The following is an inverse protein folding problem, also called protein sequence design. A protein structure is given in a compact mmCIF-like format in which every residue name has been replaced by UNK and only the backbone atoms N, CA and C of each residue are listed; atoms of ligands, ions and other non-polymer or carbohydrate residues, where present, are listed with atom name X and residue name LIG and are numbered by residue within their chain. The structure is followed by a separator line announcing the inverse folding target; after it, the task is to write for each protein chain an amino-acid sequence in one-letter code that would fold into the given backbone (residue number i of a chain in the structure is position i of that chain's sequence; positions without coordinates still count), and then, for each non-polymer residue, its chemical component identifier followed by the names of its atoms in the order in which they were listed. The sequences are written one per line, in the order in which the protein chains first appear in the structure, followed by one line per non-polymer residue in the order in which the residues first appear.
data_IF_110974789606
#
_entry.id   IF_110974789606
#
_cell.length_a   1.000
_cell.length_b   1.000
_cell.length_c   1.000
_cell.angle_alpha   90.00
_cell.angle_beta   90.00
_cell.angle_gamma   90.00
#
_symmetry.space_group_name_H-M   'P 1'
#
loop_
_entity.id
_entity.type
_entity.pdbx_description
1 polymer ?
#
# COMPACT_ATOMS: atom_id res chain seq x y z
N UNK A 1 8.93 -32.52 -19.79
CA UNK A 1 8.40 -32.45 -18.30
C UNK A 1 8.17 -30.97 -18.20
N UNK A 2 7.38 -30.57 -18.72
CA UNK A 2 7.49 -29.29 -18.09
C UNK A 2 7.38 -28.85 -16.98
N UNK A 3 8.66 -28.69 -16.16
CA UNK A 3 7.94 -28.05 -14.96
C UNK A 3 7.41 -26.92 -14.82
N UNK A 4 6.20 -27.02 -14.06
CA UNK A 4 5.26 -26.08 -13.50
C UNK A 4 5.89 -25.46 -12.57
N UNK A 5 6.33 -24.38 -12.97
CA UNK A 5 7.43 -23.29 -11.81
C UNK A 5 5.88 -22.76 -11.58
N UNK A 6 5.58 -22.53 -10.26
CA UNK A 6 5.04 -21.49 -9.57
C UNK A 6 5.58 -20.53 -10.04
N UNK A 7 5.99 -19.32 -10.61
CA UNK A 7 6.62 -18.25 -10.06
C UNK A 7 5.69 -16.99 -9.81
N UNK A 8 6.54 -16.81 -8.69
CA UNK A 8 5.73 -15.23 -8.21
C UNK A 8 5.60 -14.16 -9.37
N UNK A 9 4.47 -13.31 -9.14
CA UNK A 9 3.81 -12.52 -10.16
C UNK A 9 5.20 -11.24 -10.07
N UNK A 10 5.73 -11.54 -11.24
CA UNK A 10 7.04 -10.19 -11.11
C UNK A 10 6.21 -9.34 -12.12
N UNK A 11 7.21 -7.89 -12.59
CA UNK A 11 6.41 -6.65 -12.70
C UNK A 11 6.59 -7.17 -14.32
N UNK A 12 7.09 -7.70 -15.00
CA UNK A 12 7.01 -8.22 -16.54
C UNK A 12 5.58 -8.87 -16.79
N UNK A 13 5.83 -10.08 -15.48
CA UNK A 13 4.21 -10.71 -15.72
C UNK A 13 3.27 -10.05 -15.81
N UNK A 14 3.02 -8.52 -15.06
CA UNK A 14 2.09 -7.84 -14.30
C UNK A 14 2.06 -7.17 -15.74
N UNK A 15 2.99 -6.57 -16.16
CA UNK A 15 3.06 -5.70 -17.80
C UNK A 15 2.42 -6.68 -18.74
N UNK A 16 2.59 -7.89 -18.80
CA UNK A 16 2.36 -9.06 -19.78
C UNK A 16 0.42 -9.13 -19.73
N UNK A 17 0.35 -9.45 -18.24
CA UNK A 17 -1.10 -9.52 -18.32
C UNK A 17 -2.02 -7.95 -18.89
N UNK A 18 -1.22 -6.85 -18.77
CA UNK A 18 -2.22 -5.78 -19.07
C UNK A 18 -1.72 -5.34 -20.34
N UNK A 19 -1.29 -5.76 -21.25
CA UNK A 19 -0.60 -5.83 -22.59
C UNK A 19 -1.88 -7.13 -23.62
N UNK A 20 -2.01 -8.41 -22.23
CA UNK A 20 -2.71 -8.94 -22.90
C UNK A 20 -4.18 -8.39 -23.00
N UNK A 21 -5.01 -7.79 -21.56
CA UNK A 21 -5.93 -7.21 -21.48
C UNK A 21 -6.43 -6.13 -22.86
N UNK A 22 -5.61 -5.57 -23.22
CA UNK A 22 -6.10 -4.73 -24.18
C UNK A 22 -5.61 -5.29 -25.44
N UNK A 23 -5.45 -6.82 -25.58
CA UNK A 23 -5.41 -7.43 -27.05
C UNK A 23 -3.69 -7.16 -27.68
N UNK A 24 -2.77 -6.38 -26.91
CA UNK A 24 -1.47 -6.85 -27.59
C UNK A 24 -0.69 -7.62 -27.43
N UNK A 25 0.65 -8.38 -28.24
CA UNK A 25 1.20 -9.61 -27.75
C UNK A 25 2.09 -9.33 -26.57
N UNK A 26 2.53 -10.28 -26.09
CA UNK A 26 3.26 -10.36 -24.66
C UNK A 26 4.63 -10.40 -25.21
N UNK A 27 5.27 -9.51 -24.38
CA UNK A 27 7.13 -9.11 -24.22
C UNK A 27 7.47 -10.16 -23.10
N UNK A 28 9.05 -10.24 -23.92
CA UNK A 28 10.16 -11.46 -23.28
C UNK A 28 11.04 -10.22 -22.04
N UNK A 29 10.53 -8.83 -22.03
CA UNK A 29 11.58 -8.21 -21.35
C UNK A 29 10.82 -6.85 -21.38
N UNK A 30 11.16 -5.91 -20.56
CA UNK A 30 11.17 -4.84 -20.47
C UNK A 30 11.96 -3.35 -21.06
N UNK A 31 11.39 -3.50 -22.21
CA UNK A 31 12.20 -2.00 -22.86
C UNK A 31 11.68 -0.82 -22.64
N UNK A 32 11.97 0.22 -22.13
CA UNK A 32 11.78 1.14 -22.00
C UNK A 32 11.84 2.16 -22.88
N UNK A 33 12.57 1.69 -23.93
CA UNK A 33 12.57 2.56 -25.09
C UNK A 33 11.95 3.08 -26.23
N UNK A 34 10.73 1.80 -25.89
CA UNK A 34 9.29 1.68 -26.25
C UNK A 34 8.59 2.53 -25.92
N UNK A 35 7.97 3.78 -25.95
CA UNK A 35 7.21 4.41 -25.49
C UNK A 35 5.56 3.38 -24.98
N UNK A 36 5.08 2.39 -25.59
CA UNK A 36 4.42 1.75 -25.22
C UNK A 36 4.15 1.20 -23.82
N UNK A 37 5.47 0.44 -23.88
CA UNK A 37 5.65 -0.62 -22.65
C UNK A 37 6.06 0.57 -21.25
N UNK A 38 6.73 1.55 -21.92
CA UNK A 38 7.02 2.50 -20.84
C UNK A 38 5.87 3.48 -19.99
N UNK A 39 4.91 3.24 -20.91
CA UNK A 39 3.59 4.23 -20.36
C UNK A 39 2.59 3.12 -19.70
N UNK A 40 2.84 1.60 -20.35
CA UNK A 40 1.69 1.06 -19.22
C UNK A 40 2.73 0.87 -17.73
N UNK A 41 3.99 0.67 -17.62
CA UNK A 41 4.50 0.39 -16.49
C UNK A 41 4.94 1.85 -16.12
N UNK A 42 4.21 2.70 -16.30
CA UNK A 42 4.17 4.27 -15.68
C UNK A 42 2.48 3.71 -15.09
N UNK A 43 1.49 3.31 -15.97
CA UNK A 43 0.12 2.95 -15.20
C UNK A 43 0.39 2.16 -13.97
N UNK A 44 0.93 0.92 -14.20
CA UNK A 44 1.48 -0.10 -13.59
C UNK A 44 1.61 0.88 -12.21
N UNK A 45 2.60 1.36 -12.05
CA UNK A 45 3.30 1.94 -11.06
C UNK A 45 2.29 3.23 -10.30
N UNK A 46 2.12 3.96 -11.04
CA UNK A 46 0.93 5.16 -10.47
C UNK A 46 -0.46 4.20 -10.04
N UNK A 47 -0.63 2.92 -10.52
CA UNK A 47 -1.91 2.21 -9.73
C UNK A 47 -1.43 1.56 -8.67
N UNK A 48 -0.15 0.87 -8.53
CA UNK A 48 0.27 0.71 -7.07
C UNK A 48 0.58 1.59 -6.28
N UNK A 49 0.65 2.45 -6.72
CA UNK A 49 0.75 3.83 -5.68
C UNK A 49 -0.36 4.39 -4.84
N UNK A 50 -1.31 4.29 -6.09
CA UNK A 50 -2.77 5.02 -5.16
C UNK A 50 -3.38 4.31 -4.23
N UNK A 51 -3.15 2.14 -5.15
CA UNK A 51 -3.21 1.58 -4.16
C UNK A 51 -3.25 1.43 -2.99
N UNK A 52 -1.37 1.17 -2.65
CA UNK A 52 -0.87 1.30 -1.16
C UNK A 52 -1.02 2.81 -0.63
N UNK A 53 -1.44 3.85 -1.00
CA UNK A 53 -1.63 4.91 -0.64
C UNK A 53 -3.40 5.12 0.56
N UNK A 54 -3.40 3.75 -0.10
CA UNK A 54 -5.08 4.16 1.06
C UNK A 54 -4.68 3.02 2.14
N UNK A 55 -3.88 2.44 2.20
CA UNK A 55 -2.82 1.48 3.65
C UNK A 55 -4.05 0.53 4.26
N UNK A 56 -2.87 -0.38 3.99
CA UNK A 56 -3.74 -2.05 4.05
C UNK A 56 -3.07 -2.69 5.68
N UNK A 57 -3.43 -3.56 5.54
CA UNK A 57 -2.14 -4.46 6.83
C UNK A 57 -1.01 -4.52 6.54
N UNK A 58 -0.45 -4.92 5.29
CA UNK A 58 0.81 -5.71 4.73
C UNK A 58 1.86 -4.31 5.12
N UNK A 59 1.08 -2.85 4.72
CA UNK A 59 2.15 -1.38 4.05
C UNK A 59 1.64 -0.76 5.70
N UNK A 60 1.11 -0.86 6.71
CA UNK A 60 0.69 -0.44 7.46
C UNK A 60 1.66 -0.62 9.05
N UNK A 61 2.90 -0.02 9.18
CA UNK A 61 3.26 -0.01 10.32
C UNK A 61 3.18 0.55 11.46
N UNK A 62 2.63 -0.09 12.75
CA UNK A 62 2.02 0.54 14.01
C UNK A 62 3.77 0.69 15.14
N UNK A 63 3.46 1.81 16.13
CA UNK A 63 4.20 2.07 16.85
C UNK A 63 5.55 2.17 16.75
N UNK A 64 5.97 2.79 15.20
CA UNK A 64 7.77 2.82 15.18
C UNK A 64 8.33 4.18 15.80
N UNK A 65 9.17 3.94 16.89
CA UNK A 65 10.00 5.15 17.48
C UNK A 65 10.91 5.71 16.06
N UNK A 66 10.53 6.94 16.21
CA UNK A 66 11.29 8.33 15.20
C UNK A 66 11.79 8.71 16.05
N UNK A 67 13.72 8.84 16.59
CA UNK A 67 14.42 9.62 17.19
C UNK A 67 14.47 11.30 16.55
N UNK A 68 15.27 11.79 17.38
CA UNK A 68 15.35 13.62 16.82
C UNK A 68 16.34 13.25 16.90
N UNK A 69 17.08 14.05 15.31
CA UNK A 69 18.26 14.10 15.16
C UNK A 69 19.38 14.99 15.56
N UNK A 70 20.22 15.28 15.46
CA UNK A 70 21.34 16.31 15.91
C UNK A 70 20.84 17.49 15.37
N UNK A 71 19.90 17.96 14.74
CA UNK A 71 19.62 18.94 14.45
C UNK A 71 17.87 19.17 14.99
N UNK A 72 17.81 18.47 15.96
CA UNK A 72 15.93 18.77 16.33
C UNK A 72 15.43 18.53 15.25
N UNK A 73 15.50 17.66 14.18
CA UNK A 73 14.55 17.35 13.09
C UNK A 73 14.33 15.92 12.81
N UNK A 74 13.22 15.10 12.60
CA UNK A 74 12.99 14.10 12.17
C UNK A 74 12.73 13.85 10.87
N UNK A 75 14.20 13.20 10.07
CA UNK A 75 13.96 12.86 8.83
C UNK A 75 13.29 11.62 7.85
N UNK A 76 12.25 11.82 7.75
CA UNK A 76 11.11 10.95 7.07
C UNK A 76 12.26 9.98 5.70
N UNK A 77 12.29 8.56 5.84
CA UNK A 77 12.66 8.01 4.89
C UNK A 77 11.27 8.55 3.48
N UNK A 78 11.89 8.11 2.14
CA UNK A 78 11.65 8.43 1.03
C UNK A 78 10.27 7.33 0.46
N UNK A 79 10.58 6.50 1.26
CA UNK A 79 9.67 4.83 0.68
C UNK A 79 8.23 5.23 1.79
N UNK A 80 8.28 6.20 2.68
CA UNK A 80 7.53 6.10 3.84
C UNK A 80 6.10 7.55 3.13
N UNK A 81 5.30 6.77 2.74
CA UNK A 81 4.14 7.51 1.76
C UNK A 81 3.09 8.31 2.94
N UNK A 82 2.93 8.07 3.96
CA UNK A 82 1.95 8.31 5.13
C UNK A 82 2.63 8.35 6.24
N UNK A 83 2.80 9.47 6.83
CA UNK A 83 3.20 9.39 8.68
C UNK A 83 1.78 10.21 9.39
N UNK A 84 1.43 9.20 10.52
CA UNK A 84 0.48 9.91 11.49
C UNK A 84 1.26 9.62 13.09
N UNK A 85 0.82 10.65 14.24
CA UNK A 85 0.89 10.31 15.26
C UNK A 85 0.36 8.94 15.52
N UNK A 86 1.03 8.24 16.80
CA UNK A 86 0.26 6.73 17.10
C UNK A 86 -1.42 6.95 17.55
N UNK A 87 -0.59 8.42 18.66
CA UNK A 87 -1.85 8.10 19.53
C UNK A 87 -3.04 9.10 18.62
N UNK A 88 -4.37 8.74 18.32
CA UNK A 88 -5.36 9.46 17.35
C UNK A 88 -6.15 10.25 18.60
N UNK A 89 -5.91 10.34 19.60
CA UNK A 89 -6.77 11.32 20.48
C UNK A 89 -5.85 12.24 21.14
N UNK A 90 -4.85 11.99 21.35
CA UNK A 90 -4.04 13.41 21.63
C UNK A 90 -3.78 14.30 20.17
N UNK A 91 -4.32 15.66 20.71
CA UNK A 91 -4.49 17.02 19.54
C UNK A 91 -3.31 17.57 19.75
N UNK A 92 -2.32 17.32 20.84
CA UNK A 92 -1.48 18.55 21.10
C UNK A 92 -0.69 18.36 20.06
N UNK A 93 0.01 17.52 19.39
CA UNK A 93 0.64 17.28 18.31
C UNK A 93 0.17 17.00 17.02
N UNK A 94 0.39 17.51 15.76
CA UNK A 94 -0.66 16.83 14.46
C UNK A 94 0.67 17.00 13.73
N UNK A 95 0.98 15.36 13.27
CA UNK A 95 1.84 15.23 12.33
C UNK A 95 1.79 14.96 11.01
N UNK A 96 2.59 15.18 10.27
CA UNK A 96 2.26 15.54 8.66
C UNK A 96 3.90 15.34 7.57
N UNK A 97 3.85 14.51 7.19
CA UNK A 97 5.05 14.61 6.05
C UNK A 97 5.17 15.64 5.20
N UNK A 98 6.01 16.94 5.43
CA UNK A 98 6.32 17.67 4.33
C UNK A 98 7.69 18.05 3.79
N UNK A 99 7.93 18.51 3.07
CA UNK A 99 9.24 19.31 2.71
C UNK A 99 9.75 20.41 2.84
N UNK A 100 11.14 20.51 3.93
CA UNK A 100 11.45 21.60 4.41
C UNK A 100 12.25 22.07 3.10
N UNK A 101 13.00 23.72 3.50
CA UNK A 101 13.75 24.25 2.29
C UNK A 101 14.64 23.28 1.88
N UNK A 102 15.53 22.48 2.36
CA UNK A 102 16.04 21.47 1.33
C UNK A 102 15.77 20.56 0.29
N UNK A 103 14.50 20.48 0.67
CA UNK A 103 13.57 19.77 -0.31
C UNK A 103 13.69 18.40 0.41
N UNK A 104 13.96 17.61 1.48
CA UNK A 104 14.02 16.46 2.17
C UNK A 104 12.57 16.48 2.90
N UNK A 105 11.98 15.59 2.59
CA UNK A 105 10.35 15.10 3.38
C UNK A 105 11.31 15.10 4.81
N UNK A 106 10.02 15.66 5.60
CA UNK A 106 10.41 15.68 7.19
C UNK A 106 9.21 15.35 7.77
N UNK A 107 9.29 15.28 9.39
CA UNK A 107 8.13 15.38 10.48
C UNK A 107 7.90 16.83 10.57
N UNK A 108 6.61 17.09 10.54
CA UNK A 108 6.23 19.00 10.31
C UNK A 108 4.91 18.60 11.38
N UNK A 109 4.91 19.02 12.15
CA UNK A 109 3.83 19.64 13.58
C UNK A 109 2.98 20.47 13.05
N UNK A 110 1.57 20.19 12.68
CA UNK A 110 0.43 21.36 11.94
C UNK A 110 -0.22 22.52 13.38
N UNK A 111 0.21 21.69 14.68
CA UNK A 111 -0.15 22.46 15.75
C UNK A 111 0.81 23.68 16.00
N UNK A 112 1.77 23.19 16.23
CA UNK A 112 3.03 24.42 16.41
C UNK A 112 3.41 24.92 15.06
N UNK A 113 3.46 24.67 13.88
CA UNK A 113 3.65 25.09 12.88
C UNK A 113 5.25 24.90 12.47
N UNK A 114 6.08 23.92 13.55
CA UNK A 114 7.40 23.84 12.92
C UNK A 114 7.67 22.27 12.48
N UNK A 115 9.21 22.75 12.55
CA UNK A 115 9.89 21.41 11.72
C UNK A 115 10.65 20.62 13.05
N UNK A 116 10.88 21.75 14.17
CA UNK A 116 11.96 21.45 15.02
C UNK A 116 11.48 20.82 16.49
N UNK A 117 12.19 20.32 17.48
CA UNK A 117 11.42 19.22 18.55
C UNK A 117 12.55 19.47 19.19
N UNK A 118 13.04 20.29 19.48
CA UNK A 118 14.32 20.43 20.92
C UNK A 118 13.82 20.22 22.05
N UNK A 119 13.10 20.16 22.31
CA UNK A 119 12.17 19.44 23.62
C UNK A 119 12.13 18.12 23.99
N UNK A 120 12.48 17.51 22.90
CA UNK A 120 11.47 15.93 22.75
C UNK A 120 12.44 15.31 22.39
N UNK A 121 13.29 13.99 23.06
CA UNK A 121 13.65 12.93 22.43
C UNK A 121 13.26 11.71 21.21
N UNK A 122 12.00 11.89 21.60
CA UNK A 122 11.64 10.48 20.47
C UNK A 122 10.20 10.82 19.98
N UNK A 123 9.58 10.64 19.23
CA UNK A 123 8.01 10.23 18.94
C UNK A 123 8.00 8.88 18.36
N UNK A 124 6.22 8.67 19.09
CA UNK A 124 6.07 6.99 18.41
C UNK A 124 4.99 7.61 16.91
N UNK A 125 5.17 6.84 16.08
CA UNK A 125 4.44 7.67 15.01
C UNK A 125 4.17 6.09 14.27
N UNK A 126 2.66 6.16 13.50
CA UNK A 126 2.15 5.21 12.27
C UNK A 126 2.82 5.70 11.38
N UNK A 127 3.51 4.77 10.52
CA UNK A 127 4.21 4.76 8.97
C UNK A 127 3.20 3.92 8.30
N UNK A 128 2.85 4.36 6.62
CA UNK A 128 2.71 4.15 5.65
C UNK A 128 3.65 4.02 4.67
N UNK A 129 4.14 2.64 4.46
CA UNK A 129 5.48 2.24 3.59
C UNK A 129 4.95 1.93 2.00
N UNK A 130 5.65 2.73 0.91
CA UNK A 130 5.83 1.97 -0.28
C UNK A 130 6.53 0.74 -0.42
N UNK A 131 5.80 -0.25 -0.64
CA UNK A 131 6.61 -1.79 -1.39
C UNK A 131 6.63 -1.93 -2.53
N UNK A 132 8.00 -2.81 -3.18
CA UNK A 132 8.02 -2.97 -4.33
C UNK A 132 6.94 -3.93 -4.76
N UNK A 133 6.75 -3.97 -5.78
CA UNK A 133 5.30 -4.98 -6.51
C UNK A 133 5.78 -6.38 -6.55
N UNK A 134 6.53 -6.69 -6.17
CA UNK A 134 6.88 -8.48 -5.84
C UNK A 134 6.90 -8.41 -4.33
N UNK A 135 7.18 -7.42 -3.75
CA UNK A 135 6.76 -7.75 -1.86
C UNK A 135 5.27 -7.49 -1.71
N UNK A 136 4.39 -7.25 -2.05
CA UNK A 136 3.06 -6.78 -1.96
C UNK A 136 2.20 -8.57 -2.26
N UNK A 137 1.72 -8.83 -1.29
CA UNK A 137 0.18 -10.54 -1.21
C UNK A 137 -0.16 -9.73 -2.77
N UNK A 138 -0.65 -10.92 -3.30
CA UNK A 138 -0.82 -11.90 -4.38
C UNK A 138 -2.06 -10.97 -5.29
N UNK A 139 -3.17 -10.84 -3.86
CA UNK A 139 -4.48 -10.67 -3.59
C UNK A 139 -4.31 -9.21 -4.84
N UNK A 140 -3.19 -8.29 -3.44
CA UNK A 140 -3.32 -6.82 -4.01
C UNK A 140 -2.75 -6.45 -5.48
N UNK A 141 -1.60 -7.24 -5.94
CA UNK A 141 -0.99 -7.73 -6.92
C UNK A 141 -1.94 -7.90 -8.19
N UNK A 142 -2.94 -8.48 -7.99
CA UNK A 142 -4.05 -8.84 -8.90
C UNK A 142 -4.71 -7.42 -8.98
N UNK A 143 -5.24 -6.97 -7.92
CA UNK A 143 -5.89 -5.73 -7.84
C UNK A 143 -5.42 -4.54 -8.50
N UNK A 144 -4.52 -4.47 -8.73
CA UNK A 144 -3.45 -3.56 -9.57
C UNK A 144 -3.40 -3.84 -10.54
N UNK A 145 -2.65 -4.83 -10.84
CA UNK A 145 -2.97 -5.37 -12.29
C UNK A 145 -4.30 -4.65 -13.19
N UNK A 146 -5.52 -5.39 -12.53
CA UNK A 146 -6.89 -5.06 -12.88
C UNK A 146 -6.96 -3.83 -13.35
N UNK A 147 -6.85 -2.60 -11.80
CA UNK A 147 -7.31 -1.40 -12.17
C UNK A 147 -6.20 -0.44 -13.32
N UNK A 148 -4.73 -0.76 -13.10
CA UNK A 148 -3.63 -0.39 -14.32
C UNK A 148 -4.29 -1.26 -15.92
N UNK A 149 -4.74 -2.28 -16.16
CA UNK A 149 -5.44 -2.32 -17.01
C UNK A 149 -7.01 -2.08 -17.90
N UNK A 150 -7.45 -1.45 -16.78
CA UNK A 150 -8.94 -0.32 -16.63
C UNK A 150 -8.42 0.54 -16.97
N UNK A 151 -7.03 1.50 -16.56
CA UNK A 151 -6.57 2.48 -17.37
C UNK A 151 -6.23 2.62 -18.79
N UNK A 152 -5.40 1.62 -18.46
CA UNK A 152 -4.72 1.27 -20.04
C UNK A 152 -5.57 1.15 -20.96
N UNK A 153 -7.15 0.43 -20.81
CA UNK A 153 -8.12 -0.12 -21.97
C UNK A 153 -8.84 1.48 -22.44
N UNK A 154 -8.80 2.12 -21.74
CA UNK A 154 -9.65 3.77 -21.84
C UNK A 154 -7.98 4.86 -22.49
N UNK A 155 -7.09 4.40 -22.22
CA UNK A 155 -6.15 5.74 -22.34
C UNK A 155 -5.51 5.28 -24.34
N UNK A 156 -5.27 3.92 -24.02
CA UNK A 156 -4.34 3.32 -25.26
C UNK A 156 -5.48 3.12 -26.16
N UNK A 157 -7.12 2.16 -26.11
CA UNK A 157 -7.81 1.62 -26.90
C UNK A 157 -9.22 2.25 -27.12
N UNK A 158 -9.87 3.26 -25.79
CA UNK A 158 -10.58 4.15 -26.17
C UNK A 158 -12.06 2.81 -25.93
N UNK A 159 -11.94 1.69 -25.51
CA UNK A 159 -13.03 1.15 -25.82
C UNK A 159 -13.66 0.55 -24.30
N UNK A 160 -15.00 1.45 -24.55
CA UNK A 160 -15.75 1.74 -23.54
C UNK A 160 -16.60 -0.01 -22.88
N UNK A 161 -16.92 -0.87 -23.78
CA UNK A 161 -17.11 -2.15 -23.38
C UNK A 161 -16.06 -2.85 -22.92
N UNK A 162 -14.91 -2.84 -23.06
CA UNK A 162 -13.89 -3.31 -22.28
C UNK A 162 -13.37 -3.14 -21.05
N UNK A 163 -13.20 -1.64 -20.87
CA UNK A 163 -13.79 -0.84 -19.46
C UNK A 163 -14.63 -1.41 -18.75
N UNK A 164 -15.93 -1.60 -19.10
CA UNK A 164 -16.75 -2.32 -18.23
C UNK A 164 -16.44 -3.29 -17.35
N UNK A 165 -16.10 -4.27 -18.55
CA UNK A 165 -15.97 -5.71 -18.27
C UNK A 165 -14.80 -5.90 -17.24
N UNK A 166 -13.61 -4.97 -16.93
CA UNK A 166 -12.63 -4.98 -16.50
C UNK A 166 -13.03 -3.82 -15.42
N UNK A 167 -13.98 -3.11 -15.37
CA UNK A 167 -14.50 -2.64 -13.46
C UNK A 167 -14.84 -3.71 -13.15
N UNK A 168 -15.49 -4.96 -13.52
CA UNK A 168 -16.54 -6.12 -12.99
C UNK A 168 -15.56 -6.42 -12.36
N UNK A 169 -13.95 -6.96 -12.73
CA UNK A 169 -13.12 -8.22 -12.59
C UNK A 169 -12.14 -6.66 -10.93
N UNK A 170 -12.39 -5.97 -11.40
CA UNK A 170 -11.50 -4.96 -10.25
C UNK A 170 -12.43 -4.84 -9.28
N UNK A 171 -13.69 -4.89 -9.19
CA UNK A 171 -14.84 -5.33 -7.88
C UNK A 171 -14.70 -5.98 -7.45
N UNK A 172 -14.79 -7.76 -7.76
CA UNK A 172 -14.63 -8.66 -7.51
C UNK A 172 -12.67 -8.66 -6.73
N UNK A 173 -12.29 -8.20 -7.30
CA UNK A 173 -10.55 -8.60 -7.01
C UNK A 173 -10.49 -6.96 -5.95
N UNK A 174 -10.95 -6.32 -5.40
CA UNK A 174 -11.70 -5.81 -4.10
C UNK A 174 -12.33 -5.99 -3.45
N UNK A 175 -12.90 -6.69 -3.76
CA UNK A 175 -13.82 -7.78 -2.38
C UNK A 175 -13.02 -8.72 -2.11
N UNK A 176 -11.88 -9.64 -2.79
CA UNK A 176 -10.97 -10.41 -2.40
C UNK A 176 -9.92 -9.67 -1.44
N UNK A 177 -9.71 -8.25 -1.90
CA UNK A 177 -8.75 -7.55 -1.07
C UNK A 177 -8.97 -7.07 0.39
N UNK A 178 -10.21 -6.82 0.56
CA UNK A 178 -11.38 -6.68 1.37
C UNK A 178 -11.68 -8.32 2.36
N UNK A 179 -11.36 -8.83 1.61
CA UNK A 179 -11.60 -10.39 2.41
C UNK A 179 -9.84 -10.83 3.54
N UNK A 180 -9.04 -10.28 2.52
CA UNK A 180 -7.83 -10.52 3.33
C UNK A 180 -7.73 -9.53 4.36
N UNK A 181 -7.89 -8.29 4.18
CA UNK A 181 -7.39 -7.21 5.38
C UNK A 181 -8.50 -7.89 6.41
N UNK A 182 -9.90 -8.12 6.10
CA UNK A 182 -10.71 -8.66 7.23
C UNK A 182 -10.09 -9.78 8.71
N UNK A 183 -9.62 -10.28 7.33
CA UNK A 183 -8.82 -11.93 7.81
C UNK A 183 -7.32 -11.67 8.83
N UNK A 184 -6.70 -10.63 7.86
CA UNK A 184 -5.20 -10.23 8.76
C UNK A 184 -4.81 -9.25 10.06
N UNK A 185 -6.21 -8.20 9.75
CA UNK A 185 -5.59 -7.19 10.43
C UNK A 185 -6.83 -7.59 11.48
N UNK A 186 -6.76 -8.49 12.17
CA UNK A 186 -7.49 -8.96 13.34
C UNK A 186 -8.39 -7.97 14.12
N UNK A 187 -9.29 -6.89 13.08
CA UNK A 187 -9.79 -5.76 14.19
C UNK A 187 -11.12 -6.32 14.73
N UNK A 188 -10.34 -5.89 15.89
CA UNK A 188 -11.59 -6.12 17.27
C UNK A 188 -12.89 -5.31 17.31
N UNK A 189 -13.75 -5.26 17.56
CA UNK A 189 -14.95 -4.19 17.86
C UNK A 189 -14.91 -4.00 19.23
N UNK A 190 -14.13 -4.40 20.24
CA UNK A 190 -14.10 -3.78 21.96
C UNK A 190 -12.62 -3.02 21.44
N UNK A 191 -11.79 -2.78 20.04
CA UNK A 191 -10.37 -1.94 20.33
C UNK A 191 -9.43 -2.42 21.20
N UNK A 192 -8.92 -3.92 21.48
CA UNK A 192 -8.42 -4.10 22.54
C UNK A 192 -7.07 -3.70 21.75
N UNK A 193 -5.90 -3.18 22.95
CA UNK A 193 -4.61 -2.50 22.21
C UNK A 193 -3.94 -4.02 21.98
N UNK A 194 -2.52 -3.62 21.49
CA UNK A 194 -1.38 -4.57 21.45
C UNK A 194 -0.83 -5.39 22.28
N UNK A 195 -0.52 -6.42 22.09
CA UNK A 195 -0.15 -7.53 23.28
C UNK A 195 -1.21 -7.69 24.37
N UNK A 196 -2.37 -7.87 23.99
CA UNK A 196 -3.47 -8.13 24.33
C UNK A 196 -3.85 -9.64 24.00
N UNK A 197 -4.57 -10.23 24.92
CA UNK A 197 -5.25 -11.58 24.88
C UNK A 197 -6.86 -11.78 25.64
N UNK A 198 -7.29 -11.47 24.45
CA UNK A 198 -9.17 -11.95 24.79
C UNK A 198 -9.22 -13.43 24.11
N UNK A 199 -10.10 -14.02 24.74
CA UNK A 199 -10.62 -15.20 23.96
C UNK A 199 -11.71 -15.02 24.31
N UNK A 200 -13.36 -14.95 23.58
CA UNK A 200 -13.93 -14.96 23.80
C UNK A 200 -14.65 -16.39 24.61
N UNK A 201 -15.74 -16.08 25.35
CA UNK A 201 -16.29 -17.65 25.82
C UNK A 201 -16.71 -18.25 24.56
N UNK A 202 -16.03 -19.64 24.70
CA UNK A 202 -16.83 -20.68 23.83
C UNK A 202 -17.66 -21.78 24.62
N UNK A 203 -18.54 -21.89 24.26
CA UNK A 203 -19.73 -22.64 24.81
C UNK A 203 -19.41 -24.45 24.80
N UNK A 204 -18.27 -24.49 23.58
CA UNK A 204 -18.01 -26.08 23.80
C UNK A 204 -17.00 -26.19 24.86
N UNK A 205 -15.92 -25.24 25.12
CA UNK A 205 -14.99 -25.58 25.64
C UNK A 205 -15.85 -25.87 27.47
N UNK A 206 -16.52 -25.08 27.76
CA UNK A 206 -17.05 -24.58 29.11
C UNK A 206 -17.95 -26.23 28.89
N UNK A 207 -18.31 -27.15 27.91
CA UNK A 207 -19.18 -28.83 28.08
C UNK A 207 -18.22 -29.23 27.56
N UNK A 208 -16.90 -29.24 27.34
CA UNK A 208 -15.93 -30.36 27.51
C UNK A 208 -15.38 -30.90 29.07
N UNK A 209 -16.16 -31.54 29.73
CA UNK A 209 -16.12 -32.40 30.53
C UNK A 209 -15.59 -34.06 30.76
#
# INVERSE_FOLDING_TARGET
MTTTTIDLDTELSAVNAILGSIGQSPISGLDFANPEISFIYNLLKESSQDIQNEGWTFNIEYHIKETVGADNKIIIESDVIRIDNEDAWDRTRDFVRRKDADGIWKLYDRVDHTFEFPDDDYFYVNKVRLLLFEDIPSVFQRYIIYKASGRAAVQLVSNQQLQGMLATYEAQARAACMEYECNQGDHNYMGWPDESAYQSYKPYVSLRR
#
